data_IF_387809495643
#
_entry.id   IF_387809495643
#
_cell.length_a   1.000
_cell.length_b   1.000
_cell.length_c   1.000
_cell.angle_alpha   90.00
_cell.angle_beta   90.00
_cell.angle_gamma   90.00
#
_symmetry.space_group_name_H-M   'P 1'
#
loop_
_entity.id
_entity.type
_entity.pdbx_description
1 polymer ?
#
# COMPACT_ATOMS: atom_id res chain seq x y z
N UNK A 1 -3.08 -9.46 -16.15
CA UNK A 1 -2.40 -8.72 -16.77
C UNK A 1 -1.78 -7.81 -15.37
N UNK A 2 -0.49 -7.55 -15.36
CA UNK A 2 -0.28 -6.54 -14.38
C UNK A 2 -0.62 -5.09 -14.80
N UNK A 3 -0.98 -4.32 -13.64
CA UNK A 3 -1.22 -3.30 -13.96
C UNK A 3 -0.52 -2.29 -12.75
N UNK A 4 0.01 -0.97 -13.32
CA UNK A 4 0.67 0.29 -12.89
C UNK A 4 0.16 1.24 -12.14
N UNK A 5 0.32 0.96 -11.11
CA UNK A 5 -0.27 2.40 -10.16
C UNK A 5 0.57 3.40 -9.92
N UNK A 6 0.60 4.39 -10.13
CA UNK A 6 1.50 5.85 -9.95
C UNK A 6 0.75 6.34 -8.57
N UNK A 7 1.18 6.20 -7.68
CA UNK A 7 1.04 6.74 -6.17
C UNK A 7 2.04 8.26 -5.74
N UNK A 8 1.03 9.09 -4.98
CA UNK A 8 2.10 10.07 -4.80
C UNK A 8 1.76 10.39 -3.49
N UNK A 9 3.16 10.45 -2.42
CA UNK A 9 3.15 10.74 -1.22
C UNK A 9 3.65 11.92 -1.17
N UNK A 10 2.50 13.34 -0.87
CA UNK A 10 2.96 14.65 -1.01
C UNK A 10 3.70 14.88 0.31
N UNK A 11 3.42 14.65 1.16
CA UNK A 11 4.15 14.40 2.35
C UNK A 11 4.20 12.50 3.35
N UNK A 12 5.53 12.79 3.14
CA UNK A 12 6.00 11.42 3.66
C UNK A 12 6.04 11.32 4.97
N UNK A 13 6.50 11.97 5.93
CA UNK A 13 6.16 11.75 7.12
C UNK A 13 4.56 11.91 7.87
N UNK A 14 3.57 12.69 7.15
CA UNK A 14 2.18 12.15 7.19
C UNK A 14 1.39 11.33 6.67
N UNK A 15 2.54 10.34 5.44
CA UNK A 15 2.41 9.04 5.05
C UNK A 15 2.38 7.96 6.10
N UNK A 16 1.41 8.18 6.80
CA UNK A 16 1.36 7.27 7.90
C UNK A 16 0.16 7.01 8.55
N UNK A 17 -0.05 5.69 8.23
CA UNK A 17 -1.96 5.16 8.63
C UNK A 17 -1.74 5.24 10.37
N UNK A 18 -3.09 5.63 10.92
CA UNK A 18 -3.51 5.30 12.13
C UNK A 18 -3.10 4.45 13.30
N UNK A 19 -2.43 3.23 12.84
CA UNK A 19 -2.08 2.45 13.39
C UNK A 19 -0.49 2.21 13.52
N UNK A 20 0.42 3.10 14.44
CA UNK A 20 1.66 2.61 13.66
C UNK A 20 2.47 1.45 13.17
N UNK A 21 1.24 0.17 13.86
CA UNK A 21 2.10 -1.34 13.98
C UNK A 21 1.46 -1.85 12.62
N UNK A 22 1.02 -0.90 11.82
CA UNK A 22 0.91 -1.42 9.90
C UNK A 22 1.31 -0.44 9.01
N UNK A 23 1.47 1.42 9.74
CA UNK A 23 1.84 2.37 8.84
C UNK A 23 2.90 1.89 8.68
N UNK A 24 3.36 3.01 7.88
CA UNK A 24 5.03 2.86 7.03
C UNK A 24 6.29 3.25 8.18
N UNK A 25 7.14 2.60 8.41
CA UNK A 25 7.68 3.13 9.27
C UNK A 25 8.99 3.45 8.59
N UNK A 26 9.34 4.05 7.55
CA UNK A 26 10.53 4.26 6.68
C UNK A 26 9.99 5.96 6.72
N UNK A 27 11.28 6.49 5.74
CA UNK A 27 11.55 7.93 6.04
C UNK A 27 11.97 8.03 4.73
N UNK A 28 11.86 7.46 3.28
CA UNK A 28 12.72 7.49 2.52
C UNK A 28 11.72 6.75 1.25
N UNK A 29 12.35 7.00 0.15
CA UNK A 29 11.35 6.61 -1.15
C UNK A 29 11.45 5.01 -1.02
N UNK A 30 12.75 4.73 -1.11
CA UNK A 30 13.19 3.32 -1.53
C UNK A 30 12.87 2.23 -0.18
N UNK A 31 12.81 3.01 0.97
CA UNK A 31 12.35 2.26 2.29
C UNK A 31 10.27 2.11 1.97
N UNK A 32 9.81 3.09 1.75
CA UNK A 32 8.46 3.03 1.24
C UNK A 32 7.97 2.07 0.29
N UNK A 33 8.87 1.73 -0.61
CA UNK A 33 8.62 1.09 -1.87
C UNK A 33 8.88 -0.32 -1.46
N UNK A 34 10.26 -0.93 -0.25
CA UNK A 34 10.15 -1.97 -0.17
C UNK A 34 9.18 -2.65 0.56
N UNK A 35 8.36 -1.76 1.83
CA UNK A 35 6.88 -1.52 2.42
C UNK A 35 6.16 -1.72 1.75
N UNK A 36 6.05 -1.09 0.97
CA UNK A 36 4.31 -1.40 0.53
C UNK A 36 4.70 -2.86 -0.51
N UNK A 37 5.90 -3.12 -1.16
CA UNK A 37 5.67 -3.85 -1.99
C UNK A 37 5.56 -5.35 -0.74
N UNK A 38 6.40 -5.57 0.42
CA UNK A 38 6.36 -6.31 1.19
C UNK A 38 4.61 -6.60 1.32
N UNK A 39 3.93 -5.23 1.74
CA UNK A 39 2.67 -5.52 2.57
C UNK A 39 1.32 -5.74 1.11
N UNK A 40 2.16 -5.81 -0.12
CA UNK A 40 1.18 -6.67 -1.23
C UNK A 40 1.29 -7.89 -1.81
N UNK A 41 2.88 -8.40 -1.02
CA UNK A 41 3.42 -10.04 -0.96
C UNK A 41 2.57 -10.63 -0.32
N UNK A 42 2.68 -10.32 1.26
CA UNK A 42 2.36 -11.17 2.28
C UNK A 42 1.17 -10.31 2.38
N UNK A 43 -0.07 -11.35 3.53
CA UNK A 43 -1.08 -11.11 3.90
C UNK A 43 -1.35 -10.29 5.57
N UNK A 44 -0.01 -10.49 6.18
CA UNK A 44 0.25 -10.26 7.59
C UNK A 44 -0.15 -8.78 7.97
N UNK A 45 -0.41 -7.61 6.99
CA UNK A 45 -0.83 -6.37 7.62
C UNK A 45 -2.77 -6.74 7.52
N UNK A 46 -3.05 -7.38 6.34
CA UNK A 46 -4.58 -7.30 6.07
C UNK A 46 -5.22 -8.48 7.31
N UNK A 47 -4.69 -9.69 7.87
CA UNK A 47 -5.03 -10.69 8.79
C UNK A 47 -4.88 -9.58 10.05
N UNK A 48 -3.65 -8.93 10.51
CA UNK A 48 -3.53 -7.80 11.57
C UNK A 48 -5.34 -7.05 11.33
N UNK A 49 -5.59 -6.40 10.48
CA UNK A 49 -6.33 -5.42 10.41
C UNK A 49 -7.63 -6.14 10.30
N UNK A 50 -8.04 -7.30 9.86
CA UNK A 50 -8.91 -8.04 9.81
C UNK A 50 -9.51 -8.56 11.45
N UNK A 51 -8.56 -9.16 11.74
CA UNK A 51 -8.36 -9.16 13.66
C UNK A 51 -8.57 -8.34 14.20
N UNK A 52 -8.42 -7.33 14.09
CA UNK A 52 -8.85 -5.78 14.68
C UNK A 52 -10.62 -5.11 14.79
N UNK A 53 -10.86 -6.01 13.34
CA UNK A 53 -12.25 -5.86 13.04
C UNK A 53 -13.53 -6.70 14.27
N UNK A 54 -14.07 -5.61 14.38
CA UNK A 54 -15.65 -6.36 15.69
C UNK A 54 -16.01 -7.19 14.78
N UNK A 55 -16.56 -7.61 13.71
CA UNK A 55 -16.46 -8.64 12.95
C UNK A 55 -15.40 -9.30 12.24
N UNK A 56 -14.46 -9.86 12.30
CA UNK A 56 -13.11 -10.87 11.46
C UNK A 56 -14.32 -11.25 10.29
N UNK A 57 -14.84 -12.37 10.53
CA UNK A 57 -15.53 -13.51 9.42
C UNK A 57 -16.47 -12.59 8.77
N UNK A 58 -16.82 -11.89 8.99
CA UNK A 58 -17.87 -10.72 7.49
C UNK A 58 -16.64 -9.83 6.61
N UNK A 59 -15.62 -9.87 7.23
CA UNK A 59 -15.03 -9.45 6.18
C UNK A 59 -14.61 -10.17 4.92
N UNK A 60 -14.55 -9.61 3.82
CA UNK A 60 -14.52 -10.28 2.45
C UNK A 60 -13.14 -10.58 2.26
N UNK A 61 -12.73 -12.29 2.35
CA UNK A 61 -11.66 -12.61 2.16
C UNK A 61 -10.70 -12.18 0.76
N UNK A 62 -11.35 -11.51 -0.50
CA UNK A 62 -10.85 -11.40 -1.44
C UNK A 62 -9.76 -10.05 -1.01
N UNK A 63 -9.89 -8.73 -0.30
CA UNK A 63 -9.04 -8.35 0.45
C UNK A 63 -7.99 -8.59 0.78
N UNK A 64 -7.90 -10.07 1.35
CA UNK A 64 -6.50 -11.08 1.51
C UNK A 64 -6.32 -10.60 0.45
N UNK A 65 -5.79 -11.28 -0.77
CA UNK A 65 -4.95 -11.47 -1.53
C UNK A 65 -4.20 -10.92 -2.11
N UNK A 66 -2.71 -11.63 -2.22
CA UNK A 66 -1.62 -11.22 -1.95
C UNK A 66 -1.04 -11.66 -3.57
N UNK A 67 -0.26 -10.91 -3.95
CA UNK A 67 0.36 -11.03 -5.12
C UNK A 67 2.40 -11.34 -5.35
N UNK A 68 2.77 -12.38 -4.89
CA UNK A 68 4.19 -12.21 -4.60
C UNK A 68 5.14 -11.70 -5.74
N UNK A 69 4.91 -11.75 -6.85
CA UNK A 69 5.26 -10.77 -8.17
C UNK A 69 4.73 -9.44 -7.54
N UNK A 70 4.33 -8.65 -6.53
CA UNK A 70 4.17 -7.15 -6.72
C UNK A 70 5.43 -6.21 -6.74
N UNK A 71 5.78 -5.84 -7.81
CA UNK A 71 7.04 -4.79 -7.78
C UNK A 71 6.85 -3.30 -7.35
N UNK A 72 7.42 -2.66 -6.13
CA UNK A 72 6.88 -1.47 -6.53
C UNK A 72 8.80 -0.60 -5.89
N UNK A 73 8.54 0.71 -7.16
CA UNK A 73 9.45 1.49 -7.29
C UNK A 73 9.26 2.71 -6.44
N UNK A 74 10.18 3.50 -5.70
CA UNK A 74 9.98 4.45 -4.96
C UNK A 74 11.31 5.41 -5.68
N UNK A 75 10.63 6.93 -6.12
CA UNK A 75 11.45 7.92 -6.21
C UNK A 75 11.13 8.80 -5.40
N UNK A 76 12.10 9.62 -4.66
CA UNK A 76 12.20 11.19 -3.69
C UNK A 76 11.97 12.09 -4.44
N UNK A 77 11.02 12.96 -4.27
CA UNK A 77 10.66 14.09 -5.51
C UNK A 77 10.74 15.16 -3.73
N UNK A 78 12.02 15.88 -3.43
CA UNK A 78 12.03 16.55 -2.23
C UNK A 78 11.21 15.78 -1.03
N UNK A 79 10.02 16.44 -0.88
CA UNK A 79 9.42 16.69 0.59
C UNK A 79 8.03 15.25 -0.05
N UNK A 80 8.06 15.33 -1.30
CA UNK A 80 6.92 14.28 -1.69
C UNK A 80 7.95 13.12 -2.16
N UNK A 81 6.92 12.07 -2.68
CA UNK A 81 7.69 10.40 -2.53
C UNK A 81 6.75 10.19 -3.79
N UNK A 82 7.06 9.51 -5.13
CA UNK A 82 6.28 8.72 -5.85
C UNK A 82 6.64 7.56 -5.77
N UNK A 83 5.56 6.65 -5.92
CA UNK A 83 5.35 5.13 -5.73
C UNK A 83 5.11 4.87 -7.04
N UNK A 84 5.34 3.81 -7.69
CA UNK A 84 4.54 2.77 -8.84
C UNK A 84 4.71 1.64 -8.24
N UNK A 85 3.37 0.87 -8.12
CA UNK A 85 2.69 -0.49 -8.03
C UNK A 85 2.83 -0.72 -8.87
N UNK A 86 3.68 -1.92 -9.90
CA UNK A 86 3.31 -3.35 -10.39
C UNK A 86 2.78 -4.13 -9.94
N UNK A 87 1.26 -4.62 -10.18
CA UNK A 87 0.99 -5.89 -9.42
C UNK A 87 -0.56 -6.46 -10.44
N UNK A 88 -0.91 -8.06 -10.43
CA UNK A 88 -1.87 -7.90 -10.62
C UNK A 88 -3.39 -8.14 -9.87
N UNK A 89 -2.63 -7.15 -8.91
CA UNK A 89 -4.18 -7.31 -7.81
C UNK A 89 -4.99 -6.12 -8.46
N UNK A 90 -6.07 -6.15 -8.08
CA UNK A 90 -7.37 -5.20 -8.22
C UNK A 90 -7.32 -3.70 -7.33
N UNK A 91 -7.68 -2.98 -8.42
CA UNK A 91 -7.11 -1.95 -7.64
C UNK A 91 -8.01 -0.99 -5.84
N UNK A 92 -9.07 -1.64 -5.80
CA UNK A 92 -9.22 -1.98 -4.88
C UNK A 92 -8.86 -2.35 -3.08
N UNK A 93 -8.19 -3.11 -4.08
CA UNK A 93 -6.87 -4.38 -2.27
C UNK A 93 -5.70 -3.40 -2.34
N UNK A 94 -5.15 -2.87 -3.41
CA UNK A 94 -4.23 -1.52 -3.55
C UNK A 94 -4.51 -0.58 -2.86
N UNK A 95 -5.86 0.16 -3.22
CA UNK A 95 -6.80 1.46 -2.52
C UNK A 95 -6.76 0.95 -0.81
N UNK A 96 -7.24 -0.07 -0.50
CA UNK A 96 -7.43 -0.85 0.80
C UNK A 96 -6.01 -0.94 1.72
N UNK A 97 -5.21 -1.40 1.13
CA UNK A 97 -3.79 -1.66 1.57
C UNK A 97 -2.98 0.00 2.06
N UNK A 98 -3.05 0.51 0.83
CA UNK A 98 -2.51 2.09 0.75
C UNK A 98 -3.16 2.79 2.07
N UNK A 99 -4.53 2.61 2.12
CA UNK A 99 -5.13 3.18 3.35
C UNK A 99 -4.63 2.78 4.90
N UNK A 100 -4.28 1.08 4.46
CA UNK A 100 -3.60 0.79 6.01
C UNK A 100 -2.13 1.44 6.24
N UNK A 101 -1.66 1.72 5.44
CA UNK A 101 -0.22 1.77 5.62
C UNK A 101 -0.10 3.34 5.87
N UNK A 102 -0.78 4.18 4.44
CA UNK A 102 -0.33 5.78 4.76
C UNK A 102 -1.81 6.27 5.05
N UNK A 103 -2.59 5.76 5.60
CA UNK A 103 -3.51 6.35 5.95
C UNK A 103 -4.67 7.16 4.82
N UNK A 104 -4.71 8.37 5.07
CA UNK A 104 -5.26 9.58 4.09
C UNK A 104 -3.95 10.47 3.23
N UNK A 105 -2.93 10.52 3.45
CA UNK A 105 -1.98 11.28 2.90
C UNK A 105 -0.98 10.60 1.93
N UNK A 106 -2.04 10.10 0.67
CA UNK A 106 -1.78 9.57 -0.34
C UNK A 106 -2.48 9.72 -1.45
N UNK A 107 -2.14 10.15 -2.76
CA UNK A 107 -2.55 10.37 -3.82
C UNK A 107 -2.89 9.24 -4.70
N UNK A 108 -3.97 8.34 -5.51
CA UNK A 108 -3.55 8.14 -7.51
C UNK A 108 -3.42 8.57 -8.22
N UNK A 109 -2.44 8.96 -8.24
CA UNK A 109 -2.53 10.26 -9.85
C UNK A 109 -2.35 8.97 -11.09
N UNK A 110 -2.44 8.14 -11.49
CA UNK A 110 -2.93 6.82 -12.43
C UNK A 110 -2.46 5.87 -12.08
N UNK A 111 -3.37 4.99 -13.55
CA UNK A 111 -3.00 3.79 -13.59
C UNK A 111 -3.35 3.37 -14.24
N UNK A 112 -2.25 2.39 -15.52
CA UNK A 112 -1.89 2.05 -16.78
C UNK A 112 -1.89 0.76 -16.28
N UNK A 113 -2.25 -0.17 -17.47
CA UNK A 113 -1.46 -1.08 -18.09
C UNK A 113 -0.15 -1.82 -18.11
N UNK A 114 0.43 -2.64 -17.42
CA UNK A 114 1.97 -2.55 -16.94
C UNK A 114 2.44 -3.57 -18.17
#
# INVERSE_FOLDING_TARGET
MPTRYYIRLPDGAAARGSDSSMSFSAHGADGFAEQLQRAMRTTEIFDRWRGAQDDPDGVDAALGASDPNAVVKGEQHDLSIDLVLTTTLPGEIVRHRLRLLAGSAWQLRDVTAA
#
